data_IF_833736207820
#
_entry.id   IF_833736207820
#
_cell.length_a   1.000
_cell.length_b   1.000
_cell.length_c   1.000
_cell.angle_alpha   90.00
_cell.angle_beta   90.00
_cell.angle_gamma   90.00
#
_symmetry.space_group_name_H-M   'P 1'
#
loop_
_entity.id
_entity.type
_entity.pdbx_description
1 polymer ?
#
# COMPACT_ATOMS: atom_id res chain seq x y z
N UNK A 1 7.75 11.05 -6.55
CA UNK A 1 7.47 11.10 -4.79
C UNK A 1 7.03 9.99 -4.37
N UNK A 2 6.96 9.74 -3.17
CA UNK A 2 6.74 8.72 -2.69
C UNK A 2 4.80 8.23 -2.61
N UNK A 3 3.96 9.61 -2.42
CA UNK A 3 3.04 9.44 -2.86
C UNK A 3 2.64 9.10 -4.30
N UNK A 4 3.34 9.11 -5.40
CA UNK A 4 3.04 8.46 -6.16
C UNK A 4 2.95 6.92 -6.44
N UNK A 5 3.87 6.39 -5.90
CA UNK A 5 3.95 5.32 -5.26
C UNK A 5 2.96 4.53 -4.97
N UNK A 6 2.34 5.36 -3.82
CA UNK A 6 1.17 4.56 -2.68
C UNK A 6 -0.21 4.53 -3.38
N UNK A 7 -0.28 6.03 -4.72
CA UNK A 7 -1.39 6.18 -5.32
C UNK A 7 -1.47 5.03 -6.18
N UNK A 8 -0.36 4.29 -6.52
CA UNK A 8 0.22 3.80 -8.08
C UNK A 8 -0.71 2.20 -7.07
N UNK A 9 -0.08 1.80 -5.88
CA UNK A 9 -0.11 1.04 -5.14
C UNK A 9 -1.66 0.82 -4.52
N UNK A 10 -2.15 1.38 -3.70
CA UNK A 10 -3.07 1.83 -2.83
C UNK A 10 -4.65 1.98 -3.65
N UNK A 11 -4.42 3.24 -4.52
CA UNK A 11 -5.53 3.52 -4.87
C UNK A 11 -5.85 2.68 -6.11
N UNK A 12 -4.49 3.06 -7.19
CA UNK A 12 -5.16 2.49 -8.88
C UNK A 12 -4.68 0.85 -8.85
N UNK A 13 -4.57 0.41 -7.34
CA UNK A 13 -3.92 -1.53 -7.67
C UNK A 13 -3.18 -1.86 -8.77
N UNK A 14 -2.22 -0.95 -9.04
CA UNK A 14 -1.38 -1.97 -9.95
C UNK A 14 -0.32 -2.41 -9.60
N UNK A 15 0.27 -3.01 -10.36
CA UNK A 15 1.14 -4.32 -9.80
C UNK A 15 2.37 -3.81 -9.36
N UNK A 16 3.25 -4.73 -8.90
CA UNK A 16 5.16 -3.71 -8.31
C UNK A 16 5.50 -3.19 -9.85
N UNK A 17 5.04 -4.24 -11.13
CA UNK A 17 6.27 -4.50 -11.96
C UNK A 17 5.98 -2.98 -12.68
N UNK A 18 4.45 -2.57 -12.77
CA UNK A 18 3.93 -1.38 -13.42
C UNK A 18 4.01 0.14 -12.51
N UNK A 19 4.83 -0.39 -11.33
CA UNK A 19 5.51 1.08 -10.46
C UNK A 19 6.76 0.90 -10.62
N UNK A 20 7.59 -0.19 -10.96
CA UNK A 20 8.94 -0.20 -11.32
C UNK A 20 9.61 -0.03 -12.51
N UNK A 21 8.30 0.08 -13.28
CA UNK A 21 8.91 0.78 -15.03
C UNK A 21 9.49 2.73 -14.75
N UNK A 22 8.58 3.28 -13.55
CA UNK A 22 8.86 4.89 -13.62
C UNK A 22 9.70 5.15 -12.29
N UNK A 23 10.33 4.16 -11.45
CA UNK A 23 10.95 3.91 -9.93
C UNK A 23 11.84 3.17 -9.98
N UNK A 24 12.77 3.19 -9.43
CA UNK A 24 13.98 2.41 -8.93
C UNK A 24 13.45 0.89 -8.08
N UNK A 25 13.61 -0.52 -8.54
CA UNK A 25 12.68 -1.42 -8.30
C UNK A 25 13.34 -1.70 -6.91
N UNK A 26 14.40 -1.14 -6.14
CA UNK A 26 14.49 -1.08 -4.89
C UNK A 26 13.90 -0.12 -3.90
N UNK A 27 13.02 0.46 -4.42
CA UNK A 27 12.93 1.93 -3.48
C UNK A 27 11.21 1.10 -3.73
N UNK A 28 10.39 0.75 -4.79
CA UNK A 28 9.34 0.26 -4.94
C UNK A 28 9.04 -1.26 -3.90
N UNK A 29 9.86 -1.98 -3.97
CA UNK A 29 10.34 -3.15 -2.92
C UNK A 29 10.15 -2.46 -0.99
N UNK A 30 10.67 -1.45 -1.07
CA UNK A 30 11.29 -1.12 0.22
C UNK A 30 9.33 -0.91 0.87
N UNK A 31 9.21 0.24 -0.28
CA UNK A 31 7.92 0.88 0.40
C UNK A 31 6.96 -0.22 0.39
N UNK A 32 6.53 -1.03 -0.76
CA UNK A 32 5.40 -1.96 -0.63
C UNK A 32 5.55 -3.09 0.79
N UNK A 33 6.79 -3.07 1.00
CA UNK A 33 7.03 -3.93 2.46
C UNK A 33 6.64 -3.21 3.70
N UNK A 34 6.62 -1.91 3.54
CA UNK A 34 6.68 -1.24 4.56
C UNK A 34 5.09 -1.19 4.87
N UNK A 35 4.37 -1.28 3.35
CA UNK A 35 2.89 -0.43 4.08
C UNK A 35 2.40 -2.16 3.76
N UNK A 36 2.62 -2.74 3.73
CA UNK A 36 2.80 -4.70 4.03
C UNK A 36 2.15 -4.93 5.41
N UNK A 37 3.75 -4.03 5.90
CA UNK A 37 4.09 -4.54 7.09
C UNK A 37 3.67 -3.77 8.55
N UNK A 38 2.81 -2.46 7.72
CA UNK A 38 2.56 -1.54 8.76
C UNK A 38 0.54 -1.40 9.05
N UNK A 39 -0.06 -2.96 8.68
CA UNK A 39 -1.74 -3.20 8.27
C UNK A 39 -1.73 -3.22 10.19
N UNK A 40 -1.02 -3.73 10.90
CA UNK A 40 -1.31 -4.00 12.04
C UNK A 40 -1.44 -2.12 13.07
N UNK A 41 -0.48 -1.50 12.45
CA UNK A 41 -1.00 -0.10 13.14
C UNK A 41 -2.13 0.62 12.20
N UNK A 42 -2.33 0.37 10.60
CA UNK A 42 -3.53 0.81 10.58
C UNK A 42 -4.96 0.53 10.87
N UNK A 43 -4.89 -0.97 11.68
CA UNK A 43 -6.01 -1.41 12.19
C UNK A 43 -6.16 -0.73 13.61
N UNK A 44 -5.62 -0.35 14.18
CA UNK A 44 -5.49 0.11 15.60
C UNK A 44 -5.58 1.95 15.31
N UNK A 45 -5.69 2.61 14.25
CA UNK A 45 -5.94 4.01 13.96
C UNK A 45 -7.38 4.16 14.28
N UNK A 46 -7.53 5.54 14.58
CA UNK A 46 -9.44 5.85 14.46
C UNK A 46 -10.31 5.62 13.21
N UNK A 47 -11.26 5.85 13.20
CA UNK A 47 -11.55 5.81 11.68
C UNK A 47 -11.77 7.42 11.18
N UNK A 48 -11.48 7.40 10.07
CA UNK A 48 -10.95 8.91 9.56
C UNK A 48 -11.84 8.71 8.50
N UNK A 49 -11.86 10.25 8.01
CA UNK A 49 -13.23 10.51 6.71
C UNK A 49 -12.49 10.28 4.98
N UNK A 50 -12.96 9.27 4.55
CA UNK A 50 -12.78 8.54 2.84
C UNK A 50 -13.07 10.48 1.98
N UNK A 51 -12.07 10.16 1.37
CA UNK A 51 -11.82 11.40 0.34
C UNK A 51 -11.31 10.63 -1.03
N UNK A 52 -10.34 10.07 -1.22
CA UNK A 52 -10.36 8.98 -2.07
C UNK A 52 -11.30 8.03 -2.74
N UNK A 53 -10.67 7.68 -3.90
CA UNK A 53 -12.21 6.97 -4.57
C UNK A 53 -11.90 5.22 -3.54
N UNK A 54 -10.71 4.55 -2.85
CA UNK A 54 -10.29 3.81 -2.35
C UNK A 54 -9.43 4.24 -1.27
N UNK A 55 -9.38 4.03 0.24
CA UNK A 55 -8.61 4.41 1.35
C UNK A 55 -8.55 3.07 2.40
N UNK A 56 -7.33 3.33 3.10
CA UNK A 56 -7.35 2.27 4.67
C UNK A 56 -8.43 2.35 5.25
N UNK A 57 -9.06 1.18 5.69
CA UNK A 57 -10.38 1.05 6.41
C UNK A 57 -10.94 -0.23 5.57
N UNK A 58 -12.34 0.71 4.92
CA UNK A 58 -13.10 -1.05 4.63
C UNK A 58 -12.72 -1.31 3.37
N UNK A 59 -12.03 -1.02 2.21
CA UNK A 59 -11.74 -0.91 1.03
C UNK A 59 -10.32 -1.50 0.91
N UNK A 60 -9.42 -1.54 2.14
CA UNK A 60 -8.14 -2.07 2.14
C UNK A 60 -7.92 -2.66 2.90
N UNK A 61 -7.69 -4.45 3.08
CA UNK A 61 -8.19 -5.24 4.30
C UNK A 61 -6.98 -6.70 3.77
N UNK A 62 -6.07 -6.47 4.19
CA UNK A 62 -4.92 -7.05 4.31
C UNK A 62 -5.16 -7.85 5.48
N UNK A 63 -4.58 -9.60 5.32
CA UNK A 63 -4.40 -9.87 6.86
C UNK A 63 -3.68 -9.15 7.35
N UNK A 64 -3.04 -9.29 8.97
CA UNK A 64 -2.48 -8.94 9.61
C UNK A 64 -1.27 -9.46 9.51
N UNK A 65 -1.48 -10.98 9.74
CA UNK A 65 -0.35 -11.89 9.03
C UNK A 65 -0.31 -12.42 8.00
N UNK A 66 0.48 -12.00 7.04
CA UNK A 66 1.21 -12.05 6.04
C UNK A 66 1.78 -12.63 5.85
N UNK A 67 2.23 -14.01 5.04
CA UNK A 67 3.93 -14.61 4.23
C UNK A 67 3.62 -14.62 3.26
N UNK A 68 2.81 -13.49 2.75
CA UNK A 68 3.14 -13.51 0.98
C UNK A 68 4.50 -12.99 0.50
N UNK A 69 4.89 -13.97 -0.54
CA UNK A 69 6.11 -13.91 -1.73
C UNK A 69 5.75 -13.33 -2.55
N UNK A 70 5.66 -12.47 -2.83
CA UNK A 70 6.34 -12.43 -4.64
C UNK A 70 7.17 -11.96 -4.96
#
# INVERSE_FOLDING_TARGET
>A
TLDDILCGYVEKHLSKKSIARKYPQEIVDNVIQKIDYSEYKRRQAPIGIKITPRAFGKDWRLPITNKYSI
#
